data_IF_671373564027
#
_entry.id   IF_671373564027
#
_cell.length_a   1.000
_cell.length_b   1.000
_cell.length_c   1.000
_cell.angle_alpha   90.00
_cell.angle_beta   90.00
_cell.angle_gamma   90.00
#
_symmetry.space_group_name_H-M   'P 1'
#
loop_
_entity.id
_entity.type
_entity.pdbx_description
1 polymer ?
#
# COMPACT_ATOMS: atom_id res chain seq x y z
N UNK A 1 -75.77 20.45 -27.15
CA UNK A 1 -74.90 20.82 -28.10
C UNK A 1 -73.77 19.69 -28.78
N UNK A 2 -73.89 18.70 -29.48
CA UNK A 2 -73.27 18.87 -30.84
C UNK A 2 -72.09 18.71 -30.46
N UNK A 3 -70.90 17.82 -30.84
CA UNK A 3 -70.92 17.54 -32.25
C UNK A 3 -69.63 16.25 -32.25
N UNK A 4 -69.79 15.35 -33.11
CA UNK A 4 -68.65 14.11 -33.48
C UNK A 4 -68.17 14.71 -34.93
N UNK A 5 -66.80 14.58 -35.20
CA UNK A 5 -66.41 14.40 -36.24
C UNK A 5 -64.83 13.70 -36.09
N UNK A 6 -64.20 12.61 -35.76
CA UNK A 6 -63.70 11.37 -37.26
C UNK A 6 -62.61 12.06 -38.58
N UNK A 7 -61.97 11.43 -38.31
CA UNK A 7 -60.71 11.65 -39.66
C UNK A 7 -59.49 10.66 -39.16
N UNK A 8 -59.43 9.34 -39.41
CA UNK A 8 -58.46 9.11 -40.45
C UNK A 8 -57.23 9.48 -40.61
N UNK A 9 -56.16 9.17 -41.06
CA UNK A 9 -55.65 7.90 -41.09
C UNK A 9 -54.19 7.54 -42.02
N UNK A 10 -53.56 6.48 -42.23
CA UNK A 10 -52.36 6.22 -42.91
C UNK A 10 -51.15 6.71 -42.63
N UNK A 11 -50.08 5.94 -42.62
CA UNK A 11 -48.77 5.97 -43.86
C UNK A 11 -47.80 5.90 -43.19
N UNK A 12 -46.58 4.50 -43.19
CA UNK A 12 -46.46 3.17 -43.73
C UNK A 12 -45.19 3.33 -43.57
N UNK A 13 -44.77 1.55 -43.61
CA UNK A 13 -43.44 1.05 -43.80
C UNK A 13 -42.17 0.89 -43.06
N UNK A 14 -41.37 0.12 -42.74
CA UNK A 14 -41.37 -1.40 -42.73
C UNK A 14 -40.13 -2.00 -42.27
N UNK A 15 -40.51 -3.23 -42.29
CA UNK A 15 -39.28 -4.38 -42.48
C UNK A 15 -38.98 -5.75 -41.39
N UNK A 16 -38.91 -7.05 -41.93
CA UNK A 16 -38.18 -8.48 -41.50
C UNK A 16 -38.17 -8.43 -39.79
N UNK A 17 -38.76 -9.83 -39.56
CA UNK A 17 -38.50 -11.02 -39.98
C UNK A 17 -37.06 -11.54 -39.05
N UNK A 18 -37.61 -12.55 -37.99
CA UNK A 18 -37.20 -13.46 -37.88
C UNK A 18 -37.48 -14.74 -36.91
N UNK A 19 -37.86 -15.72 -37.24
CA UNK A 19 -38.42 -16.68 -36.84
C UNK A 19 -37.22 -17.63 -36.33
N UNK A 20 -37.43 -18.35 -35.19
CA UNK A 20 -36.67 -19.65 -35.00
C UNK A 20 -35.44 -19.37 -34.17
N UNK A 21 -34.95 -20.47 -33.37
CA UNK A 21 -35.89 -21.10 -32.46
C UNK A 21 -33.91 -21.29 -31.13
N UNK A 22 -34.88 -21.88 -30.22
CA UNK A 22 -33.67 -22.07 -28.48
C UNK A 22 -32.60 -22.80 -28.71
N UNK A 23 -31.82 -23.02 -28.75
CA UNK A 23 -30.24 -23.94 -28.74
C UNK A 23 -30.12 -23.35 -27.39
N UNK A 24 -31.04 -24.64 -26.63
CA UNK A 24 -30.43 -24.67 -25.06
C UNK A 24 -28.82 -25.42 -25.03
N UNK A 25 -27.81 -25.18 -25.09
CA UNK A 25 -26.56 -25.74 -25.04
C UNK A 25 -25.84 -25.68 -23.75
N UNK A 26 -26.87 -26.38 -22.90
CA UNK A 26 -26.33 -26.71 -21.49
C UNK A 26 -24.67 -26.96 -21.85
N UNK A 27 -24.01 -25.95 -21.68
CA UNK A 27 -22.13 -26.17 -21.59
C UNK A 27 -21.81 -26.83 -20.20
N UNK A 28 -21.74 -27.97 -19.78
CA UNK A 28 -20.95 -28.48 -18.56
C UNK A 28 -19.76 -27.43 -18.41
N UNK A 29 -19.92 -26.32 -17.63
CA UNK A 29 -18.45 -25.83 -17.12
C UNK A 29 -18.06 -26.44 -15.91
N UNK A 30 -16.81 -27.55 -16.98
CA UNK A 30 -15.65 -27.86 -16.01
C UNK A 30 -15.44 -26.80 -14.88
N UNK A 31 -15.65 -27.08 -14.02
CA UNK A 31 -14.94 -26.60 -13.03
C UNK A 31 -13.61 -26.95 -13.14
N UNK A 32 -12.93 -25.79 -13.44
CA UNK A 32 -11.41 -25.68 -13.13
C UNK A 32 -10.84 -25.59 -12.06
N UNK A 33 -10.79 -26.14 -11.44
CA UNK A 33 -9.75 -27.04 -10.21
C UNK A 33 -8.54 -26.10 -10.26
N UNK A 34 -8.38 -25.03 -9.63
CA UNK A 34 -7.25 -23.97 -9.31
C UNK A 34 -6.49 -24.55 -8.24
N UNK A 35 -4.77 -24.61 -9.25
CA UNK A 35 -3.98 -25.26 -8.03
C UNK A 35 -4.36 -24.08 -6.94
N UNK A 36 -3.79 -25.12 -6.17
CA UNK A 36 -3.51 -24.63 -4.49
C UNK A 36 -2.31 -23.73 -4.23
N UNK A 37 -1.55 -23.30 -5.52
CA UNK A 37 -0.47 -22.58 -5.57
C UNK A 37 -0.68 -21.38 -4.39
N UNK A 38 -0.44 -21.43 -3.20
CA UNK A 38 -0.36 -20.44 -2.81
C UNK A 38 0.66 -19.54 -3.60
N UNK A 39 -0.08 -17.83 -4.06
CA UNK A 39 1.30 -17.33 -4.23
C UNK A 39 2.41 -16.95 -4.37
N UNK A 40 3.99 -17.19 -4.68
CA UNK A 40 4.88 -17.33 -4.40
C UNK A 40 5.45 -15.72 -4.31
N UNK A 41 5.59 -15.23 -3.46
CA UNK A 41 5.55 -13.77 -2.78
C UNK A 41 6.77 -13.52 -3.94
N UNK A 42 6.63 -13.08 -4.62
CA UNK A 42 7.83 -12.38 -5.50
C UNK A 42 8.56 -11.06 -4.37
N UNK A 43 9.98 -11.67 -4.83
CA UNK A 43 11.00 -10.64 -3.81
C UNK A 43 11.48 -10.31 -4.92
N UNK A 44 11.72 -8.83 -5.08
CA UNK A 44 13.34 -7.90 -6.10
C UNK A 44 14.25 -8.44 -5.90
N UNK A 45 15.39 -8.99 -6.46
CA UNK A 45 16.38 -9.26 -6.01
C UNK A 45 17.55 -8.39 -5.39
N UNK A 46 18.37 -8.33 -4.11
CA UNK A 46 19.36 -7.49 -3.99
C UNK A 46 20.26 -6.85 -4.78
N UNK A 47 20.45 -5.64 -5.50
CA UNK A 47 21.43 -5.93 -6.80
C UNK A 47 22.68 -5.08 -6.27
N UNK A 48 22.41 -4.63 -4.85
CA UNK A 48 23.58 -3.81 -4.65
C UNK A 48 24.28 -2.37 -5.18
N UNK A 49 23.33 -1.95 -5.88
CA UNK A 49 24.18 -1.36 -7.06
C UNK A 49 22.82 0.40 -6.73
N UNK A 50 23.80 1.10 -7.61
CA UNK A 50 23.25 2.57 -7.11
C UNK A 50 23.83 3.07 -5.96
N UNK A 51 22.97 4.12 -5.47
CA UNK A 51 23.36 5.18 -4.32
C UNK A 51 21.84 5.32 -3.74
N UNK A 52 22.00 5.33 -2.07
CA UNK A 52 21.10 5.57 -1.44
C UNK A 52 20.59 6.75 -1.51
N UNK A 53 21.17 7.70 -2.00
CA UNK A 53 20.87 9.64 -1.59
C UNK A 53 19.42 9.92 -2.46
N UNK A 54 17.94 10.13 -2.33
CA UNK A 54 17.53 10.77 -3.38
C UNK A 54 15.56 10.01 -2.33
N UNK A 55 14.71 10.55 -3.26
CA UNK A 55 13.68 10.22 -3.02
C UNK A 55 12.82 9.40 -3.20
N UNK A 56 12.22 8.21 -2.81
CA UNK A 56 11.13 7.09 -3.08
C UNK A 56 10.28 7.56 -2.63
N UNK A 57 9.13 6.36 -3.47
CA UNK A 57 7.71 6.79 -3.19
C UNK A 57 7.69 5.18 -2.86
N UNK A 58 6.74 5.01 -1.94
CA UNK A 58 5.49 3.41 -1.81
C UNK A 58 4.05 3.99 -1.98
N UNK A 59 2.97 3.44 -2.62
CA UNK A 59 1.61 3.29 -2.60
C UNK A 59 0.77 2.05 -2.66
N UNK A 60 -0.28 1.84 -2.19
CA UNK A 60 -1.30 1.13 -1.49
C UNK A 60 -2.62 1.66 -1.30
N UNK A 61 -3.81 0.60 -1.65
CA UNK A 61 -4.77 0.93 -1.16
C UNK A 61 -5.15 1.73 -0.26
N UNK A 62 -4.20 1.19 0.90
CA UNK A 62 -4.15 1.64 2.70
C UNK A 62 -3.52 3.04 2.79
N UNK A 63 -2.17 2.91 2.54
CA UNK A 63 -1.48 4.13 2.66
C UNK A 63 -0.48 4.44 1.67
N UNK A 64 -0.19 5.64 1.61
CA UNK A 64 0.87 6.00 0.79
C UNK A 64 2.26 6.58 1.98
N UNK A 65 3.79 6.19 1.25
CA UNK A 65 5.08 6.63 2.33
C UNK A 65 5.95 7.43 1.13
N UNK A 66 6.29 8.39 1.93
CA UNK A 66 7.46 8.95 0.78
C UNK A 66 8.22 9.14 1.94
N UNK A 67 9.79 8.14 1.16
CA UNK A 67 11.22 8.15 1.89
C UNK A 67 12.10 9.35 1.10
N UNK A 68 12.78 9.90 1.67
CA UNK A 68 14.30 10.39 1.53
C UNK A 68 14.96 10.10 2.47
N UNK A 69 16.41 9.55 1.62
CA UNK A 69 17.79 8.76 2.01
C UNK A 69 18.42 9.76 1.63
N UNK A 70 19.42 9.84 2.30
CA UNK A 70 20.56 10.63 2.61
C UNK A 70 22.34 9.66 3.44
N UNK A 71 23.10 9.73 2.61
CA UNK A 71 24.44 9.55 3.46
C UNK A 71 24.84 10.62 3.95
N UNK A 72 25.06 10.09 5.39
CA UNK A 72 25.88 11.38 6.31
C UNK A 72 27.26 10.20 6.69
N UNK A 73 27.95 10.84 6.67
CA UNK A 73 29.43 10.07 7.62
C UNK A 73 29.53 8.63 7.25
N UNK A 74 29.02 8.15 5.59
CA UNK A 74 29.27 6.63 5.25
C UNK A 74 28.08 5.86 5.50
N UNK A 75 26.77 6.84 6.22
CA UNK A 75 26.17 6.10 6.88
C UNK A 75 24.88 6.39 6.37
N UNK A 76 23.43 5.61 5.69
CA UNK A 76 22.25 5.84 5.55
C UNK A 76 21.53 6.24 6.13
N UNK A 77 20.77 7.47 6.37
CA UNK A 77 19.76 8.24 7.21
C UNK A 77 18.81 8.07 5.97
N UNK A 78 17.58 8.03 7.52
CA UNK A 78 16.28 7.85 6.04
C UNK A 78 15.22 8.64 7.15
N UNK A 79 14.37 9.82 6.67
CA UNK A 79 13.02 10.34 6.84
C UNK A 79 11.50 9.92 5.82
N UNK A 80 10.72 9.52 6.71
CA UNK A 80 9.68 8.99 6.17
C UNK A 80 9.12 10.19 6.45
N UNK A 81 7.28 9.96 5.27
CA UNK A 81 6.22 10.82 5.96
C UNK A 81 5.03 9.62 5.12
N UNK A 82 4.43 9.58 6.50
CA UNK A 82 3.23 8.71 6.18
C UNK A 82 2.19 9.40 6.06
N UNK A 83 1.18 8.98 5.04
CA UNK A 83 -0.45 9.61 4.97
C UNK A 83 -1.18 7.72 4.69
N UNK A 84 -2.05 7.72 5.74
CA UNK A 84 -2.95 6.78 5.45
C UNK A 84 -4.59 7.19 4.64
N UNK A 85 -4.74 6.37 3.75
CA UNK A 85 -5.98 6.82 3.02
C UNK A 85 -7.02 6.62 3.30
N UNK A 86 -7.55 5.68 4.34
CA UNK A 86 -8.66 4.97 5.85
C UNK A 86 -8.99 5.63 6.63
N UNK A 87 -7.88 6.98 6.63
CA UNK A 87 -7.48 7.27 8.42
C UNK A 87 -7.45 8.70 8.25
N UNK A 88 -8.01 9.53 8.31
CA UNK A 88 -7.03 11.20 8.92
C UNK A 88 -5.67 11.06 10.07
N UNK A 89 -4.71 9.97 9.37
CA UNK A 89 -3.68 9.73 10.52
C UNK A 89 -2.48 9.90 9.22
N UNK A 90 -1.47 10.95 9.47
CA UNK A 90 -0.71 11.57 8.71
C UNK A 90 0.86 11.57 9.77
N UNK A 91 2.14 11.43 9.34
CA UNK A 91 3.24 11.92 9.94
C UNK A 91 4.82 11.62 9.36
N UNK A 92 4.97 12.60 9.78
CA UNK A 92 6.62 12.75 9.45
C UNK A 92 7.80 12.27 10.58
N UNK A 93 9.13 11.63 9.59
CA UNK A 93 9.96 11.42 11.08
C UNK A 93 10.64 12.21 10.63
N UNK A 94 11.84 12.43 11.82
CA UNK A 94 13.31 12.73 11.43
C UNK A 94 14.13 12.10 10.83
N UNK A 95 15.43 12.48 10.67
CA UNK A 95 16.11 11.77 9.68
C UNK A 95 16.84 10.54 11.01
N UNK A 96 16.49 10.16 12.41
CA UNK A 96 16.55 8.85 12.61
C UNK A 96 15.20 8.32 12.84
N UNK A 97 14.53 8.31 11.92
CA UNK A 97 13.18 8.21 11.50
C UNK A 97 12.37 7.46 12.41
N UNK A 98 12.65 8.63 13.41
CA UNK A 98 11.34 8.75 14.59
C UNK A 98 10.28 9.46 14.40
N UNK A 99 9.24 9.34 15.27
CA UNK A 99 8.04 10.39 14.94
C UNK A 99 7.20 10.57 16.43
N UNK A 100 7.56 11.66 16.74
CA UNK A 100 5.79 12.04 17.80
C UNK A 100 4.81 12.78 17.03
N UNK A 101 3.79 12.42 17.27
CA UNK A 101 2.41 13.21 16.59
C UNK A 101 0.75 12.75 17.51
N UNK A 102 -0.13 13.42 16.67
CA UNK A 102 -1.46 12.98 17.20
C UNK A 102 -1.94 12.41 16.10
N UNK A 103 -3.13 11.54 16.15
CA UNK A 103 -4.07 10.51 15.59
C UNK A 103 -5.01 11.17 16.18
N UNK A 104 -5.89 11.84 15.85
CA UNK A 104 -7.99 12.32 16.15
C UNK A 104 -7.57 12.74 17.89
N UNK A 105 -6.19 13.38 17.75
CA UNK A 105 -6.23 14.51 19.48
C UNK A 105 -5.87 12.91 20.30
N UNK A 106 -5.15 11.74 20.14
CA UNK A 106 -4.18 10.68 20.83
C UNK A 106 -2.67 10.93 20.26
N UNK A 107 -1.82 10.86 21.66
CA UNK A 107 -0.81 10.67 21.12
C UNK A 107 0.02 9.28 20.07
N UNK A 108 0.74 9.39 19.60
CA UNK A 108 1.25 8.23 18.73
C UNK A 108 2.57 8.59 18.76
N UNK A 109 3.38 7.05 18.50
CA UNK A 109 4.78 7.49 18.78
C UNK A 109 5.33 6.05 17.15
N UNK A 110 6.13 6.69 16.35
CA UNK A 110 6.80 5.76 15.50
C UNK A 110 7.85 5.67 15.70
N UNK A 111 9.09 4.73 15.63
CA UNK A 111 9.96 4.79 16.20
C UNK A 111 11.04 3.46 15.54
N UNK A 112 12.32 3.40 14.61
CA UNK A 112 13.02 2.71 14.85
C UNK A 112 14.25 2.44 14.90
N UNK A 113 14.88 1.49 15.91
CA UNK A 113 15.82 0.75 15.96
C UNK A 113 16.54 0.04 15.02
N UNK A 114 17.69 0.97 14.49
CA UNK A 114 18.90 0.27 13.28
C UNK A 114 19.80 -0.75 13.98
N UNK A 115 19.64 -2.03 13.37
CA UNK A 115 20.64 -2.87 14.19
C UNK A 115 21.93 -2.72 13.22
N UNK A 116 21.54 -2.45 11.77
CA UNK A 116 22.92 -2.32 11.26
C UNK A 116 22.16 -1.28 9.68
N UNK A 117 23.66 -0.62 9.40
CA UNK A 117 23.46 0.80 8.17
C UNK A 117 24.52 0.66 7.69
N UNK A 118 24.35 0.32 6.17
CA UNK A 118 25.94 0.01 5.18
C UNK A 118 26.00 0.72 3.99
N UNK A 119 26.56 0.77 3.21
CA UNK A 119 26.94 0.96 1.99
C UNK A 119 25.82 -0.30 0.68
N UNK A 120 24.79 -1.69 1.78
CA UNK A 120 24.50 -2.43 0.94
C UNK A 120 23.06 -2.57 1.53
N UNK A 121 23.03 -2.38 2.65
CA UNK A 121 21.79 -2.70 3.16
C UNK A 121 21.48 -2.03 4.29
N UNK A 122 19.92 -1.91 5.40
CA UNK A 122 19.93 -1.19 6.23
C UNK A 122 19.12 -2.74 6.95
N UNK A 123 19.20 -2.61 8.51
CA UNK A 123 18.53 -3.19 9.10
C UNK A 123 17.70 -2.82 10.43
N UNK A 124 16.88 -3.52 10.71
CA UNK A 124 16.29 -2.93 12.24
C UNK A 124 15.03 -3.29 12.82
N UNK A 125 14.39 -2.60 13.17
CA UNK A 125 13.08 -3.34 14.05
C UNK A 125 12.78 -1.50 14.03
N UNK A 126 11.21 -1.42 13.69
CA UNK A 126 9.83 -0.92 14.12
C UNK A 126 9.41 -1.04 15.13
N UNK A 127 8.69 0.03 15.93
CA UNK A 127 7.70 0.00 16.51
C UNK A 127 6.61 1.12 16.29
N UNK A 128 5.31 0.96 16.46
CA UNK A 128 4.56 2.01 15.83
C UNK A 128 3.74 1.79 17.50
N UNK A 129 3.17 2.51 18.38
CA UNK A 129 2.52 2.82 19.34
C UNK A 129 1.00 4.27 19.10
N UNK A 130 0.03 3.36 19.70
CA UNK A 130 -0.87 4.20 19.57
C UNK A 130 -1.61 4.25 20.70
N UNK A 131 -2.09 5.06 21.78
CA UNK A 131 -3.49 4.86 23.00
C UNK A 131 -4.12 5.78 22.64
N UNK A 132 -5.31 5.46 22.54
CA UNK A 132 -6.49 5.60 22.62
C UNK A 132 -7.24 5.57 24.18
N UNK A 133 -8.55 6.03 24.47
CA UNK A 133 -8.45 6.20 25.94
C UNK A 133 -9.18 4.93 26.50
N UNK A 134 -9.59 3.63 25.73
CA UNK A 134 -10.38 2.68 26.11
C UNK A 134 -9.20 1.12 25.57
N UNK A 135 -8.28 1.64 24.66
CA UNK A 135 -7.92 1.06 23.59
C UNK A 135 -6.40 1.32 22.78
N UNK A 136 -5.49 0.71 23.01
CA UNK A 136 -4.47 0.58 22.27
C UNK A 136 -4.01 -0.18 21.01
N UNK A 137 -3.40 0.64 20.03
CA UNK A 137 -2.87 -0.45 18.42
C UNK A 137 -1.08 -0.37 18.95
N UNK A 138 -0.54 -1.44 18.70
CA UNK A 138 1.17 -1.15 18.52
C UNK A 138 1.21 -2.04 17.08
N UNK A 139 2.02 -1.98 16.31
CA UNK A 139 2.39 -2.47 15.05
C UNK A 139 4.04 -2.77 15.41
N UNK A 140 4.21 -3.94 15.10
CA UNK A 140 6.15 -4.16 15.72
C UNK A 140 6.53 -5.24 14.44
N UNK A 141 7.26 -4.55 14.02
CA UNK A 141 8.14 -5.39 12.97
C UNK A 141 9.63 -5.52 12.66
N UNK A 142 10.15 -6.06 12.29
CA UNK A 142 11.63 -6.38 11.92
C UNK A 142 11.87 -6.21 10.42
N UNK A 143 12.43 -5.65 10.01
CA UNK A 143 12.99 -5.40 8.60
C UNK A 143 13.93 -5.24 8.12
N UNK A 144 14.39 -5.39 6.76
CA UNK A 144 15.66 -5.57 5.80
C UNK A 144 15.29 -4.93 4.51
N UNK A 145 16.27 -3.71 4.12
CA UNK A 145 15.84 -2.96 3.34
C UNK A 145 17.32 -3.14 2.38
N UNK A 146 17.20 -3.05 1.23
CA UNK A 146 18.06 -3.25 0.19
C UNK A 146 17.71 -2.67 -1.07
N UNK A 147 18.93 -2.24 -2.09
CA UNK A 147 18.32 -1.60 -3.48
C UNK A 147 18.17 -2.94 -4.19
N UNK A 148 17.29 -2.47 -5.20
CA UNK A 148 17.22 -3.45 -6.45
C UNK A 148 17.08 -2.61 -7.88
N UNK A 149 16.65 -3.35 -9.03
CA UNK A 149 16.51 -2.75 -10.05
C UNK A 149 17.62 -1.62 -10.54
N UNK A 150 18.82 -1.86 -10.50
CA UNK A 150 19.67 -0.89 -10.07
C UNK A 150 19.70 0.30 -9.60
N UNK A 151 19.27 0.12 -8.65
CA UNK A 151 18.89 1.49 -7.94
C UNK A 151 17.88 2.48 -8.11
N UNK A 152 16.96 1.27 -8.67
CA UNK A 152 15.57 2.53 -9.43
C UNK A 152 14.30 2.19 -8.03
N UNK A 153 15.16 1.07 -7.62
CA UNK A 153 13.53 0.62 -6.80
C UNK A 153 14.69 0.11 -5.43
N UNK A 154 13.95 0.26 -4.06
CA UNK A 154 14.10 0.27 -2.78
C UNK A 154 13.08 -1.19 -2.44
N UNK A 155 13.80 -2.28 -1.80
CA UNK A 155 12.96 -2.71 -1.39
C UNK A 155 12.80 -2.96 0.34
N UNK A 156 11.53 -2.72 0.78
CA UNK A 156 11.47 -2.90 2.13
C UNK A 156 11.03 -4.10 2.61
N UNK A 157 11.83 -5.28 3.35
CA UNK A 157 11.07 -6.32 3.22
C UNK A 157 11.35 -6.66 5.01
N UNK A 158 9.89 -7.09 5.10
CA UNK A 158 9.98 -7.52 6.96
C UNK A 158 10.04 -8.72 6.93
N UNK A 159 10.44 -9.43 8.13
CA UNK A 159 11.14 -10.60 8.44
C UNK A 159 9.65 -11.56 9.39
N UNK A 160 9.82 -10.07 9.89
CA UNK A 160 8.34 -10.21 10.93
C UNK A 160 7.40 -8.89 11.04
N UNK A 161 6.06 -9.31 11.25
CA UNK A 161 5.43 -7.87 11.37
C UNK A 161 4.10 -8.30 11.90
N UNK A 162 3.89 -7.99 13.15
CA UNK A 162 2.44 -8.05 13.91
C UNK A 162 2.15 -6.82 14.75
N UNK A 163 0.44 -7.10 14.10
CA UNK A 163 -0.11 -5.86 14.98
C UNK A 163 -0.58 -6.56 16.08
N UNK A 164 -0.81 -5.59 17.38
CA UNK A 164 -1.36 -5.68 18.86
C UNK A 164 -2.15 -5.07 18.72
N UNK A 165 -3.64 -5.35 19.29
CA UNK A 165 -4.96 -4.39 19.84
C UNK A 165 -5.18 -4.76 21.66
N UNK A 166 -4.55 -3.65 22.32
CA UNK A 166 -4.72 -3.53 23.41
C UNK A 166 -6.23 -3.59 23.59
N UNK A 167 -7.09 -4.13 24.73
CA UNK A 167 -8.25 -3.71 25.14
C UNK A 167 -8.90 -3.77 26.72
N UNK A 168 -8.55 -3.10 27.68
CA UNK A 168 -8.37 -3.46 29.31
C UNK A 168 -7.16 -4.30 29.28
N UNK A 169 -7.48 -5.50 29.77
CA UNK A 169 -6.78 -6.39 29.81
C UNK A 169 -6.18 -7.62 28.87
N UNK A 170 -7.51 -7.64 27.62
CA UNK A 170 -7.72 -8.15 26.63
C UNK A 170 -6.05 -7.69 25.49
N UNK A 171 -5.90 -8.81 25.08
CA UNK A 171 -4.29 -8.43 23.66
C UNK A 171 -4.89 -9.52 23.21
N UNK A 172 -5.09 -8.47 21.98
CA UNK A 172 -5.07 -9.48 20.37
C UNK A 172 -4.03 -9.40 19.71
N UNK A 173 -3.71 -10.26 18.86
CA UNK A 173 -2.36 -10.64 18.25
C UNK A 173 -2.86 -10.74 16.69
N UNK A 174 -2.65 -10.14 15.60
CA UNK A 174 -2.56 -9.71 14.64
C UNK A 174 -0.86 -10.27 13.64
N UNK A 175 -0.47 -11.58 13.72
CA UNK A 175 0.58 -11.57 12.59
C UNK A 175 0.66 -11.39 11.46
N UNK A 176 1.40 -10.76 10.71
CA UNK A 176 1.65 -10.72 9.18
C UNK A 176 1.82 -11.84 8.54
N UNK A 177 0.94 -12.67 7.61
CA UNK A 177 1.42 -14.26 7.02
C UNK A 177 1.13 -13.95 5.66
N UNK A 178 1.76 -14.28 4.80
CA UNK A 178 3.26 -14.09 4.92
C UNK A 178 3.42 -12.52 4.98
N UNK A 179 4.84 -12.23 5.79
CA UNK A 179 5.34 -10.59 6.17
C UNK A 179 5.03 -10.22 4.79
N UNK A 180 4.78 -8.80 4.84
CA UNK A 180 4.69 -7.67 3.68
C UNK A 180 6.37 -7.65 3.42
N UNK A 181 6.25 -7.29 1.82
CA UNK A 181 7.38 -6.84 1.01
C UNK A 181 6.73 -5.66 0.33
N UNK A 182 7.45 -4.41 1.32
CA UNK A 182 7.16 -3.13 -0.20
C UNK A 182 7.99 -2.94 -0.70
N UNK A 183 8.04 -2.40 -2.01
CA UNK A 183 9.06 -1.99 -3.10
C UNK A 183 8.63 -0.67 -3.52
N UNK A 184 9.66 0.28 -2.80
CA UNK A 184 9.69 1.81 -3.21
C UNK A 184 10.49 2.31 -4.47
N UNK A 185 9.71 3.23 -5.14
CA UNK A 185 10.44 3.62 -6.60
C UNK A 185 10.62 4.85 -6.34
N UNK A 186 12.30 5.19 -6.88
CA UNK A 186 13.08 5.97 -6.60
C UNK A 186 12.21 7.21 -7.82
N UNK A 187 12.03 8.43 -7.62
CA UNK A 187 11.13 9.27 -8.21
C UNK A 187 11.95 10.65 -8.38
N UNK A 188 13.59 10.66 -7.49
CA UNK A 188 14.44 11.90 -7.46
C UNK A 188 15.47 11.64 -7.57
N UNK A 189 16.85 12.06 -7.60
CA UNK A 189 17.96 12.05 -6.87
C UNK A 189 18.45 13.39 -6.03
N UNK A 190 16.82 14.15 -5.96
CA UNK A 190 17.05 15.00 -4.66
C UNK A 190 16.84 14.60 -3.45
N UNK A 191 17.00 14.84 -2.25
CA UNK A 191 16.60 14.69 -0.89
C UNK A 191 15.96 15.59 -0.43
N UNK A 192 15.45 16.93 -1.12
CA UNK A 192 14.66 17.61 -0.45
C UNK A 192 13.19 18.11 -1.93
N UNK A 193 12.61 17.20 -1.97
CA UNK A 193 11.69 17.01 -2.91
C UNK A 193 10.16 17.04 -1.85
N UNK A 194 9.62 18.08 -2.15
CA UNK A 194 8.27 18.43 -1.16
C UNK A 194 7.46 17.02 -1.47
N UNK A 195 6.45 16.57 -0.17
CA UNK A 195 5.62 16.06 -0.14
C UNK A 195 4.40 15.96 -1.11
N UNK A 196 4.29 16.90 -1.64
CA UNK A 196 3.35 17.79 -2.84
C UNK A 196 3.20 17.60 -3.95
N UNK A 197 4.85 17.48 -4.43
CA UNK A 197 5.71 17.20 -5.63
C UNK A 197 5.81 15.58 -6.14
N UNK A 198 5.36 14.48 -4.78
CA UNK A 198 5.41 13.01 -5.11
C UNK A 198 4.35 12.67 -6.02
N UNK A 199 5.10 11.82 -7.24
CA UNK A 199 3.71 11.06 -7.62
C UNK A 199 3.30 9.35 -7.23
N UNK A 200 2.32 9.89 -6.35
CA UNK A 200 1.30 8.90 -5.96
C UNK A 200 0.38 8.37 -6.08
#
# INVERSE_FOLDING_TARGET
MRSRASLRAAAVLPFLMAFAAPWSATTAVAQMTVPDTKPDVYIPEDTGAGIWDGTYVYSCRDFKIGAWLRTRDGKPEMKLRYQSLQAPETFETDWDTNAKYYISGQPATFEVTYKSRDARRIEGSWHWDVQFSDSGRTDDAAFSIYRSGWGRSMVFRFDRAERQVRRGTEVRRYPSVPPPVWTFHKVSKRIDVLWEELPF
#
